data_IF_718918446789
#
_entry.id   IF_718918446789
#
_cell.length_a   1.000
_cell.length_b   1.000
_cell.length_c   1.000
_cell.angle_alpha   90.00
_cell.angle_beta   90.00
_cell.angle_gamma   90.00
#
_symmetry.space_group_name_H-M   'P 1'
#
loop_
_entity.id
_entity.type
_entity.pdbx_description
1 polymer ?
#
# COMPACT_ATOMS: atom_id res chain seq x y z
N UNK A 1 -33.23 -13.44 -14.10
CA UNK A 1 -32.21 -14.04 -13.95
C UNK A 1 -31.15 -13.09 -14.26
N UNK A 2 -29.99 -12.51 -13.65
CA UNK A 2 -28.87 -12.16 -13.84
C UNK A 2 -28.33 -12.57 -15.01
N UNK A 3 -27.36 -11.96 -16.18
CA UNK A 3 -26.50 -12.19 -17.09
C UNK A 3 -25.21 -12.32 -16.69
N UNK A 4 -25.28 -11.09 -16.04
CA UNK A 4 -23.57 -10.47 -15.54
C UNK A 4 -24.09 -10.42 -14.00
N UNK A 5 -22.61 -10.85 -13.47
CA UNK A 5 -22.90 -10.44 -12.14
C UNK A 5 -21.09 -9.99 -12.17
N UNK A 6 -20.49 -8.64 -11.59
CA UNK A 6 -19.47 -8.35 -11.63
C UNK A 6 -19.22 -8.07 -9.88
N UNK A 7 -18.13 -8.47 -9.51
CA UNK A 7 -17.72 -8.42 -8.26
C UNK A 7 -16.19 -7.63 -8.07
N UNK A 8 -16.18 -6.85 -6.91
CA UNK A 8 -14.95 -6.21 -6.48
C UNK A 8 -13.91 -7.58 -6.11
N UNK A 9 -13.03 -7.79 -6.23
CA UNK A 9 -11.75 -8.09 -5.84
C UNK A 9 -11.32 -7.60 -4.32
N UNK A 10 -10.86 -7.10 -4.03
CA UNK A 10 -10.46 -6.66 -3.08
C UNK A 10 -11.22 -6.31 -1.58
N UNK A 11 -11.43 -7.28 -0.83
CA UNK A 11 -12.15 -6.91 0.37
C UNK A 11 -14.05 -7.73 -0.28
N UNK A 12 -13.80 -8.50 -1.19
CA UNK A 12 -15.03 -8.97 -1.67
C UNK A 12 -14.97 -10.39 -1.98
N UNK A 13 -13.87 -10.93 -3.26
CA UNK A 13 -13.22 -12.18 -3.07
C UNK A 13 -11.81 -12.38 -2.47
N UNK A 14 -11.02 -11.53 -2.06
CA UNK A 14 -10.12 -11.71 -1.24
C UNK A 14 -10.06 -11.01 0.13
N UNK A 15 -9.11 -11.44 0.65
CA UNK A 15 -8.84 -10.67 1.97
C UNK A 15 -7.65 -10.09 1.49
N UNK A 16 -7.63 -8.46 0.87
CA UNK A 16 -6.47 -7.38 1.07
C UNK A 16 -6.05 -6.89 1.99
N UNK A 17 -6.75 -7.18 3.40
CA UNK A 17 -6.29 -6.54 4.78
C UNK A 17 -4.91 -7.53 5.43
N UNK A 18 -5.77 -8.82 5.21
CA UNK A 18 -4.66 -10.07 5.37
C UNK A 18 -3.26 -9.75 4.74
N UNK A 19 -3.47 -9.67 3.63
CA UNK A 19 -2.30 -9.62 2.94
C UNK A 19 -1.38 -8.83 2.85
N UNK A 20 -2.17 -7.51 2.94
CA UNK A 20 -1.33 -5.78 3.08
C UNK A 20 -0.66 -6.01 4.50
N UNK A 21 -1.14 -6.60 5.58
CA UNK A 21 -0.54 -6.90 6.95
C UNK A 21 0.64 -7.89 6.32
N UNK A 22 0.87 -8.57 6.40
CA UNK A 22 1.54 -9.43 5.72
C UNK A 22 2.59 -9.16 5.20
N UNK A 23 2.02 -8.34 3.88
CA UNK A 23 3.81 -7.59 3.39
C UNK A 23 4.20 -6.60 3.69
N UNK A 24 3.48 -5.88 4.46
CA UNK A 24 4.05 -4.41 4.73
C UNK A 24 5.01 -5.38 5.88
N UNK A 25 4.65 -5.89 7.05
CA UNK A 25 5.39 -6.58 8.29
C UNK A 25 6.56 -7.25 7.67
N UNK A 26 6.39 -7.77 6.12
CA UNK A 26 7.88 -8.25 5.93
C UNK A 26 8.88 -7.14 5.31
N UNK A 27 8.10 -6.10 4.51
CA UNK A 27 8.81 -5.05 3.75
C UNK A 27 9.54 -4.20 5.55
N UNK A 28 8.81 -3.85 6.67
CA UNK A 28 9.62 -3.45 7.68
C UNK A 28 10.78 -4.33 7.58
N UNK A 29 10.83 -5.73 8.25
CA UNK A 29 11.52 -6.28 8.67
C UNK A 29 12.43 -6.04 7.67
N UNK A 30 12.53 -6.30 6.28
CA UNK A 30 13.60 -5.96 5.15
C UNK A 30 14.93 -4.93 5.83
N UNK A 31 14.14 -3.89 6.07
CA UNK A 31 14.66 -2.35 6.19
C UNK A 31 14.83 -2.32 8.18
N UNK A 32 14.47 -3.16 8.62
CA UNK A 32 15.37 -3.12 10.29
C UNK A 32 14.17 -2.35 10.55
N UNK A 33 12.52 -2.02 10.63
CA UNK A 33 11.57 -1.37 11.40
C UNK A 33 11.32 -2.11 12.12
N UNK A 34 10.75 -2.01 13.28
CA UNK A 34 10.11 -2.89 14.54
C UNK A 34 8.60 -2.80 13.94
N UNK A 35 8.24 -3.89 13.31
CA UNK A 35 6.83 -3.90 13.39
C UNK A 35 5.83 -3.42 14.44
N UNK A 36 5.08 -2.56 14.50
CA UNK A 36 3.71 -2.42 15.98
C UNK A 36 2.43 -1.82 15.13
N UNK A 37 1.89 -1.95 15.79
CA UNK A 37 0.06 -1.42 14.94
C UNK A 37 0.02 0.06 14.97
N UNK A 38 0.95 1.06 15.43
CA UNK A 38 1.12 2.45 15.58
C UNK A 38 2.19 2.81 13.41
N UNK A 39 2.87 2.14 13.41
CA UNK A 39 3.45 2.05 12.21
C UNK A 39 2.98 1.68 10.99
N UNK A 40 2.09 0.35 11.36
CA UNK A 40 1.00 0.04 10.33
C UNK A 40 0.10 0.82 9.85
N UNK A 41 -0.23 1.41 11.19
CA UNK A 41 -1.56 2.39 10.77
C UNK A 41 -0.86 3.87 10.31
N UNK A 42 0.16 4.58 10.11
CA UNK A 42 1.16 5.36 9.53
C UNK A 42 0.94 5.10 8.35
N UNK A 43 1.18 3.56 7.31
CA UNK A 43 1.22 3.66 6.64
C UNK A 43 0.30 3.52 6.05
N UNK A 44 -1.06 2.65 6.73
CA UNK A 44 -2.18 2.49 5.74
C UNK A 44 -3.10 3.78 5.81
N UNK A 45 -2.79 5.05 6.37
CA UNK A 45 -3.17 6.54 6.36
C UNK A 45 -2.19 6.59 5.24
N UNK A 46 -1.47 7.05 5.16
CA UNK A 46 -0.80 7.42 3.51
C UNK A 46 -1.15 6.85 2.14
N UNK A 47 -1.33 5.19 2.51
CA UNK A 47 -1.82 4.88 1.19
C UNK A 47 -3.15 4.92 1.01
N UNK A 48 -4.08 4.59 2.14
CA UNK A 48 -5.53 5.53 1.44
C UNK A 48 -5.35 6.62 1.25
N UNK A 49 -4.43 7.46 1.36
CA UNK A 49 -4.84 9.25 0.86
C UNK A 49 -4.14 9.08 -0.31
N UNK A 50 -2.81 8.52 -1.04
CA UNK A 50 -2.79 8.49 -2.16
C UNK A 50 -3.49 7.46 -3.14
N UNK A 51 -4.90 6.76 -2.50
CA UNK A 51 -5.57 5.85 -3.47
C UNK A 51 -6.97 6.81 -3.58
N UNK A 52 -7.21 7.53 -2.85
CA UNK A 52 -8.33 8.67 -2.48
C UNK A 52 -7.58 10.16 -3.34
N UNK A 53 -6.58 10.11 -3.68
CA UNK A 53 -5.99 11.10 -4.62
C UNK A 53 -6.21 10.53 -6.14
N UNK A 54 -5.38 9.21 -6.39
CA UNK A 54 -5.52 9.08 -7.48
C UNK A 54 -6.71 8.81 -7.85
N UNK A 55 -7.75 8.72 -7.38
CA UNK A 55 -9.70 8.60 -7.51
C UNK A 55 -10.26 9.94 -7.78
N UNK A 56 -9.59 10.66 -7.72
CA UNK A 56 -9.57 12.06 -8.02
C UNK A 56 -8.49 12.49 -8.86
N UNK A 57 -8.06 11.84 -9.83
CA UNK A 57 -6.75 12.28 -10.67
C UNK A 57 -6.15 12.96 -10.77
N UNK A 58 -5.65 13.07 -9.48
CA UNK A 58 -4.48 14.09 -8.70
C UNK A 58 -3.15 13.47 -8.82
N UNK A 59 -2.92 12.12 -8.50
CA UNK A 59 -1.88 11.31 -9.06
C UNK A 59 -1.80 10.12 -9.60
N UNK A 60 -1.25 9.73 -10.21
CA UNK A 60 -1.05 8.22 -11.46
C UNK A 60 -0.84 7.50 -10.29
N UNK A 61 -1.15 6.30 -11.05
CA UNK A 61 -1.38 4.65 -10.16
C UNK A 61 -0.09 4.68 -10.03
N UNK A 62 1.26 5.02 -10.82
CA UNK A 62 2.93 4.27 -10.44
C UNK A 62 3.16 5.67 -9.27
N UNK A 63 2.41 6.76 -9.08
CA UNK A 63 2.97 7.85 -8.21
C UNK A 63 2.06 6.99 -7.38
N UNK A 64 0.91 6.47 -6.95
CA UNK A 64 0.58 5.77 -5.74
C UNK A 64 1.69 4.88 -5.45
N UNK A 65 2.05 3.94 -6.02
CA UNK A 65 3.09 2.61 -5.42
C UNK A 65 4.50 3.17 -5.38
N UNK A 66 5.07 4.04 -5.55
CA UNK A 66 6.06 4.58 -5.06
C UNK A 66 6.20 5.66 -4.04
N UNK A 67 4.89 6.13 -4.09
CA UNK A 67 5.08 7.86 -3.01
C UNK A 67 4.47 7.17 -1.70
N UNK A 68 3.80 5.96 -1.60
CA UNK A 68 3.46 5.50 -0.38
C UNK A 68 4.69 5.23 0.74
N UNK A 69 5.28 4.39 -0.08
CA UNK A 69 6.71 3.45 0.93
C UNK A 69 7.71 5.19 0.79
N UNK A 70 8.28 5.85 -0.54
CA UNK A 70 8.77 6.82 0.38
C UNK A 70 8.44 7.47 1.48
N UNK A 71 7.21 8.32 1.26
CA UNK A 71 6.72 9.23 2.36
C UNK A 71 6.19 8.15 3.71
N UNK A 72 6.15 7.20 3.85
CA UNK A 72 6.06 6.24 5.18
C UNK A 72 7.79 6.02 5.39
N UNK A 73 8.54 5.86 4.73
CA UNK A 73 9.79 5.94 5.33
C UNK A 73 10.56 7.35 5.70
N UNK A 74 10.36 7.93 5.05
CA UNK A 74 10.45 9.26 5.22
C UNK A 74 10.17 9.55 6.82
N UNK A 75 9.22 9.02 7.12
CA UNK A 75 8.91 8.97 8.70
C UNK A 75 10.23 8.32 9.71
N UNK A 76 11.10 7.64 9.24
CA UNK A 76 11.96 6.67 9.73
C UNK A 76 13.69 7.60 9.62
N UNK A 77 13.15 8.64 8.72
CA UNK A 77 14.83 9.02 8.44
C UNK A 77 15.24 8.79 7.24
N UNK A 78 14.73 7.32 6.86
CA UNK A 78 15.73 6.41 5.74
C UNK A 78 14.73 7.21 4.27
N UNK A 79 15.77 6.98 3.94
CA UNK A 79 16.36 7.36 2.20
C UNK A 79 15.92 6.15 1.29
N UNK A 80 14.76 5.45 1.38
CA UNK A 80 14.82 4.44 0.36
C UNK A 80 14.68 4.50 -1.17
N UNK A 81 15.36 4.17 -2.02
CA UNK A 81 14.75 3.59 -3.40
C UNK A 81 13.42 3.09 -3.66
N UNK A 82 12.11 3.84 -4.01
CA UNK A 82 11.10 3.26 -3.89
C UNK A 82 10.63 2.88 -4.99
N UNK A 83 11.41 2.40 -5.76
CA UNK A 83 11.31 1.96 -7.50
C UNK A 83 10.45 0.90 -7.49
N UNK A 84 9.62 0.72 -8.04
CA UNK A 84 8.87 -0.50 -8.17
C UNK A 84 9.40 -1.61 -9.20
N UNK A 85 10.30 -2.48 -8.85
CA UNK A 85 11.17 -3.59 -9.30
C UNK A 85 9.63 -3.98 -10.00
N UNK A 86 9.56 -4.27 -11.22
CA UNK A 86 8.47 -5.67 -12.10
C UNK A 86 8.83 -6.87 -10.75
N UNK A 87 8.40 -7.63 -9.50
CA UNK A 87 8.20 -8.95 -9.20
C UNK A 87 7.13 -9.95 -9.95
N UNK A 88 7.63 -10.23 -10.99
CA UNK A 88 6.63 -11.08 -11.90
C UNK A 88 6.37 -12.02 -11.54
#
# INVERSE_FOLDING_TARGET
MYKHILFDLDNTLLDFNAGEREGIMAVFESEGIVFNELNFKQYQDINKRLWLELEQGKVSKDEVLTTRFKEFFELFDLNVDARVEMIV
#
